data_IF_331273364410
#
_entry.id   IF_331273364410
#
_cell.length_a   1.000
_cell.length_b   1.000
_cell.length_c   1.000
_cell.angle_alpha   90.00
_cell.angle_beta   90.00
_cell.angle_gamma   90.00
#
_symmetry.space_group_name_H-M   'P 1'
#
loop_
_entity.id
_entity.type
_entity.pdbx_description
1 polymer ?
#
# COMPACT_ATOMS: atom_id res chain seq x y z
N UNK A 1 23.45 -36.02 31.50
CA UNK A 1 21.96 -36.01 31.60
C UNK A 1 21.93 -34.12 31.68
N UNK A 2 22.88 -33.75 32.67
CA UNK A 2 22.84 -32.07 32.51
C UNK A 2 22.93 -31.42 30.91
N UNK A 3 23.85 -31.62 30.44
CA UNK A 3 23.78 -31.76 28.87
C UNK A 3 22.38 -31.83 27.67
N UNK A 4 21.60 -32.60 27.85
CA UNK A 4 20.45 -32.86 27.41
C UNK A 4 19.40 -31.74 27.80
N UNK A 5 19.24 -31.28 29.23
CA UNK A 5 18.35 -30.89 29.88
C UNK A 5 18.91 -29.58 29.29
N UNK A 6 19.80 -29.12 29.44
CA UNK A 6 20.24 -28.10 28.58
C UNK A 6 19.85 -27.54 26.83
N UNK A 7 20.11 -28.50 26.06
CA UNK A 7 19.61 -28.61 24.92
C UNK A 7 18.41 -28.54 24.92
N UNK A 8 17.77 -29.18 25.61
CA UNK A 8 16.17 -28.99 25.92
C UNK A 8 15.62 -27.55 26.09
N UNK A 9 15.99 -26.84 27.11
CA UNK A 9 16.19 -25.99 27.11
C UNK A 9 16.13 -24.37 26.21
N UNK A 10 17.46 -24.99 25.22
CA UNK A 10 17.74 -24.35 24.39
C UNK A 10 16.55 -24.46 23.15
N UNK A 11 16.28 -25.44 22.93
CA UNK A 11 15.33 -25.91 21.37
C UNK A 11 13.97 -25.41 22.05
N UNK A 12 13.43 -24.81 23.63
CA UNK A 12 12.50 -24.17 23.90
C UNK A 12 12.37 -23.09 23.69
N UNK A 13 13.36 -22.62 23.86
CA UNK A 13 14.24 -20.99 23.62
C UNK A 13 14.03 -20.51 22.17
N UNK A 14 14.27 -21.34 21.44
CA UNK A 14 14.18 -20.94 19.84
C UNK A 14 12.85 -21.20 19.18
N UNK A 15 12.15 -22.27 19.84
CA UNK A 15 10.72 -22.46 19.51
C UNK A 15 9.90 -21.33 19.98
N UNK A 16 9.83 -20.16 20.72
CA UNK A 16 9.34 -19.38 21.23
C UNK A 16 9.63 -18.24 20.54
N UNK A 17 10.12 -17.55 19.59
CA UNK A 17 10.70 -16.76 19.03
C UNK A 17 9.69 -16.42 17.50
N UNK A 18 9.07 -17.21 17.10
CA UNK A 18 8.73 -17.17 15.18
C UNK A 18 7.42 -16.76 15.07
N UNK A 19 6.42 -16.14 15.96
CA UNK A 19 4.80 -16.24 15.27
C UNK A 19 4.78 -14.75 15.03
N UNK A 20 5.47 -13.62 16.18
CA UNK A 20 5.01 -12.46 16.20
C UNK A 20 5.20 -11.51 15.22
N UNK A 21 6.59 -11.60 15.07
CA UNK A 21 7.58 -10.73 14.07
C UNK A 21 6.99 -10.68 12.55
N UNK A 22 6.29 -11.60 11.82
CA UNK A 22 5.76 -11.77 10.80
C UNK A 22 4.25 -10.50 10.66
N UNK A 23 3.55 -10.73 12.15
CA UNK A 23 2.50 -10.18 11.41
C UNK A 23 2.27 -8.78 12.11
N UNK A 24 3.29 -7.89 12.66
CA UNK A 24 3.51 -7.03 13.00
C UNK A 24 4.19 -5.90 11.98
N UNK A 25 4.67 -6.53 11.02
CA UNK A 25 4.80 -6.42 9.29
C UNK A 25 2.85 -5.99 9.06
N UNK A 26 1.92 -5.77 9.42
CA UNK A 26 0.41 -5.50 8.82
C UNK A 26 0.62 -4.18 8.41
N UNK A 27 1.60 -3.36 8.45
CA UNK A 27 2.09 -2.28 7.99
C UNK A 27 1.63 -2.56 6.41
N UNK A 28 1.36 -3.41 5.76
CA UNK A 28 0.94 -3.84 4.48
C UNK A 28 -0.51 -3.64 4.38
N UNK A 29 -1.44 -3.87 5.50
CA UNK A 29 -2.82 -3.65 5.28
C UNK A 29 -3.47 -2.49 4.62
N UNK A 30 -4.05 -2.91 3.34
CA UNK A 30 -4.21 -1.85 2.22
C UNK A 30 -3.04 -1.43 1.43
N UNK A 31 -1.97 -1.54 1.50
CA UNK A 31 -0.93 -1.90 0.10
C UNK A 31 -0.67 -3.72 -0.17
N UNK A 32 -1.32 -3.42 -1.55
CA UNK A 32 -1.38 -4.70 -2.32
C UNK A 32 0.07 -4.42 -3.00
N UNK A 33 0.79 -3.29 -3.09
CA UNK A 33 1.79 -3.20 -4.53
C UNK A 33 3.41 -4.36 -3.56
N UNK A 34 3.34 -4.26 -2.33
CA UNK A 34 4.45 -5.54 -1.95
C UNK A 34 4.43 -6.79 -2.50
N UNK A 35 3.16 -7.66 -2.43
CA UNK A 35 3.03 -8.73 -2.64
C UNK A 35 3.01 -8.83 -4.24
N UNK A 36 1.93 -7.92 -4.72
CA UNK A 36 0.82 -8.58 -5.59
C UNK A 36 2.22 -8.52 -6.85
N UNK A 37 3.07 -6.61 -6.88
CA UNK A 37 4.22 -6.41 -7.65
C UNK A 37 5.25 -6.38 -7.22
N UNK A 38 5.62 -6.70 -6.15
CA UNK A 38 7.18 -6.59 -5.55
C UNK A 38 7.94 -5.26 -5.43
N UNK A 39 6.77 -4.20 -5.25
CA UNK A 39 6.84 -2.86 -5.45
C UNK A 39 6.37 -2.16 -4.33
N UNK A 40 7.06 -1.85 -3.00
CA UNK A 40 6.52 -0.97 -1.61
C UNK A 40 7.06 0.44 -1.60
N UNK A 41 7.29 0.82 -2.81
CA UNK A 41 7.59 2.28 -3.00
C UNK A 41 6.15 2.91 -3.77
N UNK A 42 5.27 2.49 -4.14
CA UNK A 42 3.70 2.96 -4.37
C UNK A 42 2.96 3.67 -3.08
N UNK A 43 3.27 3.13 -1.83
CA UNK A 43 2.25 3.05 -1.39
C UNK A 43 3.46 3.48 0.40
N UNK A 44 3.49 4.95 1.15
CA UNK A 44 2.25 5.98 1.00
C UNK A 44 2.84 6.64 -0.01
N UNK A 45 1.92 7.33 -0.98
CA UNK A 45 2.65 8.17 -2.23
C UNK A 45 3.35 9.41 -1.82
N UNK A 46 4.37 9.22 -2.57
CA UNK A 46 5.35 10.27 -2.73
C UNK A 46 4.83 11.95 -2.48
N UNK A 47 3.73 12.13 -2.93
CA UNK A 47 2.92 13.63 -3.12
C UNK A 47 1.61 13.50 -3.33
N UNK A 48 0.84 14.71 -2.56
CA UNK A 48 -0.39 14.61 -2.33
C UNK A 48 -0.54 15.31 -3.77
N UNK A 49 -1.74 14.81 -4.26
CA UNK A 49 -2.66 15.92 -5.62
C UNK A 49 -2.53 16.83 -5.73
N UNK A 50 -2.74 17.91 -4.29
CA UNK A 50 -2.69 19.09 -4.02
C UNK A 50 -1.09 19.46 -4.79
N UNK A 51 -0.14 19.36 -4.37
CA UNK A 51 0.93 19.11 -4.80
C UNK A 51 1.56 19.24 -5.71
N UNK A 52 1.10 17.98 -6.39
CA UNK A 52 1.20 17.61 -8.24
C UNK A 52 0.90 18.58 -8.96
N UNK A 53 -0.35 19.17 -8.60
CA UNK A 53 -1.59 20.03 -9.02
C UNK A 53 -0.34 21.53 -9.01
N UNK A 54 -0.07 21.86 -8.02
CA UNK A 54 0.48 22.88 -7.91
C UNK A 54 1.90 22.95 -8.88
N UNK A 55 2.19 21.76 -8.91
CA UNK A 55 3.63 21.88 -9.72
C UNK A 55 3.68 21.42 -11.25
N UNK A 56 2.35 21.73 -11.52
CA UNK A 56 1.93 21.69 -12.80
C UNK A 56 2.24 20.02 -13.51
N UNK A 57 2.16 18.87 -12.73
CA UNK A 57 2.59 17.79 -13.10
C UNK A 57 1.36 16.89 -13.44
N UNK A 58 1.65 16.23 -14.33
CA UNK A 58 0.40 15.09 -14.91
C UNK A 58 0.25 14.50 -13.54
N UNK A 59 -1.13 14.27 -12.68
CA UNK A 59 -1.29 13.10 -11.64
C UNK A 59 -2.04 12.05 -12.33
N UNK A 60 -1.85 10.88 -11.82
CA UNK A 60 -2.66 9.72 -11.61
C UNK A 60 -2.96 8.85 -10.75
N UNK A 61 -4.26 9.43 -10.67
CA UNK A 61 -5.08 9.05 -9.41
C UNK A 61 -5.31 7.12 -9.66
N UNK A 62 -4.93 6.17 -8.66
CA UNK A 62 -5.48 4.86 -8.71
C UNK A 62 -5.69 4.97 -7.48
N UNK A 63 -7.48 4.46 -7.65
CA UNK A 63 -8.36 4.11 -6.15
C UNK A 63 -8.66 2.72 -6.48
N UNK A 64 -8.40 2.24 -5.15
CA UNK A 64 -7.78 -0.10 -4.90
C UNK A 64 -8.68 0.30 -3.62
N UNK A 65 -8.80 -0.84 -3.35
CA UNK A 65 -9.16 -2.03 -2.51
C UNK A 65 -8.29 -2.81 -1.74
N UNK A 66 -7.71 -3.16 -0.67
CA UNK A 66 -6.97 -4.36 -0.67
C UNK A 66 -7.25 -5.49 -0.82
N UNK A 67 -8.58 -5.83 -0.33
CA UNK A 67 -9.09 -7.24 -0.30
C UNK A 67 -9.72 -7.01 -2.04
N UNK A 68 -9.59 -6.32 -2.86
CA UNK A 68 -10.53 -6.87 -4.06
C UNK A 68 -9.47 -7.42 -4.79
N UNK A 69 -9.81 -8.30 -5.54
CA UNK A 69 -8.99 -9.20 -6.30
C UNK A 69 -9.13 -8.57 -7.87
N UNK A 70 -9.32 -7.27 -8.05
CA UNK A 70 -9.47 -6.43 -9.56
C UNK A 70 -8.36 -5.25 -9.05
N UNK A 71 -8.23 -4.86 -7.86
CA UNK A 71 -7.15 -3.83 -7.51
C UNK A 71 -5.67 -5.20 -7.25
N UNK A 72 -5.56 -6.43 -6.68
CA UNK A 72 -4.82 -6.84 -6.61
C UNK A 72 -4.17 -6.85 -7.91
N UNK A 73 -4.87 -7.18 -9.38
CA UNK A 73 -5.07 -7.82 -10.48
C UNK A 73 -4.52 -6.48 -11.62
N UNK A 74 -4.69 -5.12 -10.67
CA UNK A 74 -4.31 -4.22 -11.33
C UNK A 74 -2.68 -3.64 -10.64
N UNK A 75 -2.62 -4.14 -9.83
CA UNK A 75 -1.33 -4.04 -9.24
C UNK A 75 0.08 -3.76 -9.54
N UNK A 76 0.52 -5.03 -10.89
CA UNK A 76 1.92 -5.28 -11.31
C UNK A 76 1.56 -4.37 -12.54
N UNK A 77 0.20 -3.82 -12.70
CA UNK A 77 -0.10 -2.81 -14.34
C UNK A 77 0.59 -1.32 -13.80
N UNK A 78 -0.30 -1.28 -12.51
CA UNK A 78 0.33 0.45 -12.16
C UNK A 78 1.55 0.53 -11.63
N UNK A 79 2.45 -0.53 -10.94
CA UNK A 79 3.81 -0.81 -10.53
C UNK A 79 4.31 -0.30 -12.45
N UNK A 80 4.25 -1.07 -12.87
CA UNK A 80 5.09 -1.10 -14.35
C UNK A 80 4.47 0.18 -15.20
N UNK A 81 3.52 1.01 -14.59
CA UNK A 81 3.31 2.58 -15.23
C UNK A 81 4.45 3.37 -14.65
N UNK A 82 4.17 3.08 -13.34
CA UNK A 82 4.79 4.09 -12.38
C UNK A 82 6.65 3.84 -13.01
N UNK A 83 7.15 2.53 -12.71
CA UNK A 83 8.76 2.57 -13.44
C UNK A 83 8.74 2.70 -15.02
N UNK A 84 7.67 3.05 -15.69
CA UNK A 84 7.76 3.75 -16.82
C UNK A 84 8.01 5.17 -17.37
N UNK A 85 6.98 5.94 -16.30
CA UNK A 85 6.56 7.17 -16.11
C UNK A 85 6.83 7.92 -15.18
N UNK A 86 7.70 7.45 -14.28
CA UNK A 86 7.97 8.35 -12.99
C UNK A 86 8.47 9.66 -13.77
N UNK A 87 9.43 9.71 -14.37
CA UNK A 87 10.01 10.86 -14.24
C UNK A 87 9.20 12.34 -14.95
N UNK A 88 7.51 11.83 -15.28
CA UNK A 88 6.33 12.39 -15.88
C UNK A 88 5.54 12.54 -15.23
N UNK A 89 5.16 11.88 -14.54
CA UNK A 89 4.13 11.64 -13.76
C UNK A 89 3.87 11.50 -12.18
N UNK A 90 2.84 11.91 -11.55
CA UNK A 90 2.87 12.07 -10.38
C UNK A 90 1.59 10.80 -9.64
N UNK A 91 2.46 8.99 -9.74
CA UNK A 91 1.35 8.36 -9.44
C UNK A 91 0.73 8.24 -7.54
N UNK A 92 -0.40 8.55 -7.79
CA UNK A 92 -1.21 8.80 -6.40
C UNK A 92 -1.97 7.24 -6.19
N UNK A 93 -1.86 6.33 -5.51
CA UNK A 93 -2.41 5.37 -4.94
C UNK A 93 -3.16 5.31 -4.15
N UNK A 94 -4.32 5.42 -3.69
CA UNK A 94 -5.07 5.65 -2.23
C UNK A 94 -6.30 4.65 -2.57
N UNK A 95 -6.33 4.38 -0.86
CA UNK A 95 -7.55 3.10 -0.91
C UNK A 95 -8.77 3.74 -0.77
N UNK A 96 -10.05 3.28 -1.17
CA UNK A 96 -11.38 3.84 -1.13
C UNK A 96 -12.02 4.31 0.40
N UNK A 97 -11.31 3.47 1.40
CA UNK A 97 -11.70 2.99 2.61
C UNK A 97 -11.35 4.81 3.42
N UNK A 98 -10.43 5.20 2.40
CA UNK A 98 -9.57 6.91 3.25
C UNK A 98 -10.37 7.74 2.36
N UNK A 99 -11.37 7.46 1.29
CA UNK A 99 -12.14 8.61 0.78
C UNK A 99 -13.36 8.69 1.44
N UNK A 100 -13.80 7.29 1.88
CA UNK A 100 -15.12 7.11 2.47
C UNK A 100 -15.71 8.28 3.49
N UNK A 101 -14.55 8.59 4.18
CA UNK A 101 -14.98 9.48 5.79
C UNK A 101 -15.04 10.74 4.98
N UNK A 102 -14.41 11.49 3.96
CA UNK A 102 -14.79 12.48 3.75
C UNK A 102 -15.68 12.76 2.14
N UNK A 103 -17.13 13.28 2.55
CA UNK A 103 -17.65 13.63 1.51
C UNK A 103 -18.13 15.49 0.85
N UNK A 104 -16.26 15.51 0.93
CA UNK A 104 -16.63 17.11 0.25
C UNK A 104 -16.27 16.66 -0.97
N UNK A 105 -16.70 16.71 -2.14
CA UNK A 105 -16.47 16.99 -3.56
C UNK A 105 -16.17 18.13 -4.23
N UNK A 106 -16.15 19.40 -3.29
CA UNK A 106 -16.01 20.79 -3.82
C UNK A 106 -14.85 21.39 -3.97
N UNK A 107 -13.87 20.90 -3.93
CA UNK A 107 -12.62 20.83 -4.28
C UNK A 107 -11.22 20.06 -5.07
N UNK A 108 -10.89 20.65 -6.19
CA UNK A 108 -10.40 20.04 -7.72
C UNK A 108 -9.08 19.49 -7.10
N UNK A 109 -8.68 19.75 -6.11
CA UNK A 109 -7.18 20.14 -5.55
C UNK A 109 -7.30 18.58 -4.51
N UNK A 110 -8.55 17.96 -4.54
CA UNK A 110 -8.88 16.54 -3.54
C UNK A 110 -8.78 15.31 -4.31
N UNK A 111 -8.03 14.53 -3.80
CA UNK A 111 -9.18 12.74 -4.35
C UNK A 111 -10.14 12.45 -4.68
N UNK A 112 -10.78 12.67 -3.53
CA UNK A 112 -12.52 12.42 -3.33
C UNK A 112 -13.12 13.57 -4.91
N UNK A 113 -12.78 14.45 -5.10
CA UNK A 113 -13.57 14.95 -6.30
C UNK A 113 -13.60 14.20 -7.43
N UNK A 114 -12.76 13.31 -7.61
CA UNK A 114 -12.67 12.18 -8.64
C UNK A 114 -12.98 11.21 -8.42
N UNK A 115 -13.01 10.65 -7.36
CA UNK A 115 -13.71 9.45 -6.75
C UNK A 115 -15.55 9.33 -7.36
N UNK A 116 -15.89 8.37 -7.77
CA UNK A 116 -17.03 7.76 -8.20
C UNK A 116 -18.17 7.26 -7.10
N UNK A 117 -17.54 7.55 -6.07
CA UNK A 117 -18.30 6.51 -4.97
C UNK A 117 -18.41 4.84 -5.41
N UNK A 118 -17.90 5.02 -6.24
CA UNK A 118 -18.23 2.62 -6.96
C UNK A 118 -16.49 2.26 -5.74
N UNK A 119 -16.94 1.09 -5.49
CA UNK A 119 -15.54 0.69 -4.47
C UNK A 119 -15.50 -0.82 -5.94
N UNK A 120 -14.02 -0.53 -5.52
CA UNK A 120 -13.44 -1.74 -6.89
C UNK A 120 -13.52 -2.90 -6.05
#
# INVERSE_FOLDING_TARGET
MKLFQLILILLILCTSYPANASRDTNSYDGNIFPIYAGNGAIVPPQTTLEESLKNQRVSVLFFYLDDSSDSKAMAPVISGLDLIWRNNIDLIALTTDELQSDKSKSNSNQPNYYWNGLIP
#
